data_IF_607052445950
#
_entry.id   IF_607052445950
#
_cell.length_a   1.000
_cell.length_b   1.000
_cell.length_c   1.000
_cell.angle_alpha   90.00
_cell.angle_beta   90.00
_cell.angle_gamma   90.00
#
_symmetry.space_group_name_H-M   'P 1'
#
loop_
_entity.id
_entity.type
_entity.pdbx_description
1 polymer ?
#
# COMPACT_ATOMS: atom_id res chain seq x y z
N UNK A 1 -23.48 -7.24 -3.79
CA UNK A 1 -23.45 -5.71 -3.27
C UNK A 1 -22.46 -5.57 -4.77
N UNK A 2 -22.36 -4.54 -5.42
CA UNK A 2 -21.62 -4.57 -6.86
C UNK A 2 -20.10 -3.81 -5.97
N UNK A 3 -19.19 -4.48 -5.74
CA UNK A 3 -18.10 -3.44 -5.34
C UNK A 3 -17.21 -2.70 -7.23
N UNK A 4 -16.70 -1.62 -6.90
CA UNK A 4 -15.71 -1.24 -8.12
C UNK A 4 -15.15 -2.35 -8.69
N UNK A 5 -15.17 -2.80 -9.75
CA UNK A 5 -14.26 -3.88 -10.62
C UNK A 5 -12.77 -3.56 -10.62
N UNK A 6 -12.17 -4.50 -10.20
CA UNK A 6 -10.66 -4.22 -10.24
C UNK A 6 -9.49 -3.06 -11.10
N UNK A 7 -10.24 -3.69 -12.70
CA UNK A 7 -9.58 -2.70 -13.48
C UNK A 7 -10.37 -1.18 -13.39
N UNK A 8 -11.33 -0.79 -12.13
CA UNK A 8 -11.50 0.41 -12.38
C UNK A 8 -10.55 1.07 -11.33
N UNK A 9 -10.79 0.10 -10.68
CA UNK A 9 -9.67 0.59 -8.79
C UNK A 9 -8.29 1.36 -9.58
N UNK A 10 -7.87 -0.20 -10.15
CA UNK A 10 -6.08 0.16 -10.77
C UNK A 10 -6.38 1.16 -11.89
N UNK A 11 -7.35 2.02 -12.61
CA UNK A 11 -7.74 2.79 -13.81
C UNK A 11 -7.47 3.98 -13.05
N UNK A 12 -8.14 4.27 -11.58
CA UNK A 12 -8.07 5.54 -11.15
C UNK A 12 -6.70 5.57 -10.71
N UNK A 13 -6.35 4.03 -9.96
CA UNK A 13 -4.70 4.93 -9.38
C UNK A 13 -3.71 5.06 -10.09
N UNK A 14 -3.77 4.51 -11.34
CA UNK A 14 -3.36 5.10 -12.53
C UNK A 14 -3.30 6.78 -13.15
N UNK A 15 -4.26 7.55 -12.78
CA UNK A 15 -4.30 8.65 -12.67
C UNK A 15 -3.79 9.84 -12.42
N UNK A 16 -2.88 9.19 -11.16
CA UNK A 16 -1.94 9.59 -10.15
C UNK A 16 -0.30 9.45 -10.68
N UNK A 17 0.05 8.75 -11.67
CA UNK A 17 1.29 8.45 -12.25
C UNK A 17 1.83 9.50 -12.55
N UNK A 18 3.26 10.21 -12.57
CA UNK A 18 4.13 11.05 -12.47
C UNK A 18 3.85 12.09 -11.79
N UNK A 19 2.61 12.24 -10.61
CA UNK A 19 2.51 13.12 -9.65
C UNK A 19 3.58 13.03 -8.33
N UNK A 20 2.93 14.13 -7.31
CA UNK A 20 3.41 14.21 -6.53
C UNK A 20 1.67 14.26 -5.50
N UNK A 21 2.03 13.21 -4.20
CA UNK A 21 1.03 12.81 -3.50
C UNK A 21 1.31 13.44 -2.00
N UNK A 22 0.50 15.07 -1.94
CA UNK A 22 1.44 16.15 -0.50
C UNK A 22 0.49 15.54 0.93
N UNK A 23 1.22 15.43 1.61
CA UNK A 23 0.33 15.13 3.20
C UNK A 23 -0.46 15.91 3.76
N UNK A 24 -1.51 16.35 4.01
CA UNK A 24 -2.35 17.80 4.56
C UNK A 24 -2.54 17.63 6.06
N UNK A 25 -2.75 19.10 6.67
CA UNK A 25 -3.50 18.19 8.32
C UNK A 25 -4.00 19.64 8.41
N UNK A 26 -4.44 20.19 7.52
CA UNK A 26 -5.56 21.48 7.05
C UNK A 26 -5.65 21.35 6.01
N UNK A 27 -7.13 22.47 6.14
CA UNK A 27 -7.81 22.70 4.56
C UNK A 27 -6.91 23.89 4.02
N UNK A 28 -6.59 24.32 4.62
CA UNK A 28 -5.16 25.91 4.11
C UNK A 28 -4.33 24.94 3.41
N UNK A 29 -4.18 23.93 3.77
CA UNK A 29 -2.64 23.22 3.00
C UNK A 29 -2.99 22.31 2.11
N UNK A 30 -3.87 21.76 2.04
CA UNK A 30 -4.67 21.02 0.99
C UNK A 30 -4.72 22.01 -0.37
N UNK A 31 -5.02 23.49 -0.21
CA UNK A 31 -5.53 24.40 -1.22
C UNK A 31 -3.94 24.34 -1.69
N UNK A 32 -3.48 24.95 -0.58
CA UNK A 32 -1.78 25.21 -0.88
C UNK A 32 -1.31 24.01 -1.81
N UNK A 33 -1.33 22.87 -1.73
CA UNK A 33 -1.06 21.67 -2.41
C UNK A 33 -1.56 21.33 -3.53
N UNK A 34 -2.93 21.82 -4.24
CA UNK A 34 -3.66 21.92 -5.23
C UNK A 34 -2.66 22.57 -5.82
N UNK A 35 -2.65 23.85 -5.34
CA UNK A 35 -1.95 25.26 -6.24
C UNK A 35 -0.34 24.85 -6.77
N UNK A 36 0.28 23.86 -5.87
CA UNK A 36 1.46 23.65 -6.15
C UNK A 36 1.54 22.40 -7.23
N UNK A 37 0.92 22.18 -8.03
CA UNK A 37 0.55 21.33 -8.36
C UNK A 37 0.49 19.34 -8.04
N UNK A 38 0.23 19.69 -6.70
CA UNK A 38 -0.50 18.09 -6.40
C UNK A 38 -1.40 17.35 -7.60
N UNK A 39 -0.56 15.96 -7.57
CA UNK A 39 -2.28 14.99 -8.13
C UNK A 39 -3.08 14.54 -6.98
N UNK A 40 -2.80 14.93 -5.89
CA UNK A 40 -3.37 14.39 -4.76
C UNK A 40 -3.08 14.31 -3.36
N UNK A 41 -4.07 14.62 -2.68
CA UNK A 41 -3.46 14.88 -0.88
C UNK A 41 -3.90 14.15 -0.27
N UNK A 42 -3.07 13.50 0.83
CA UNK A 42 -2.90 12.40 1.56
C UNK A 42 -3.77 13.14 2.87
N UNK A 43 -4.77 12.85 3.80
CA UNK A 43 -5.63 13.99 4.82
C UNK A 43 -4.78 13.42 6.07
N UNK A 44 -4.55 13.79 7.03
CA UNK A 44 -3.67 12.92 8.17
C UNK A 44 -4.32 14.34 9.40
N UNK A 45 -4.45 14.17 10.77
CA UNK A 45 -4.48 14.91 11.83
C UNK A 45 -2.80 15.53 12.12
N UNK A 46 -1.92 14.32 12.39
CA UNK A 46 -0.65 14.20 12.70
C UNK A 46 0.55 13.65 11.72
N UNK A 47 1.39 14.30 11.25
CA UNK A 47 2.16 13.76 10.26
C UNK A 47 3.11 12.95 10.71
N UNK A 48 3.67 12.01 9.92
CA UNK A 48 4.56 10.87 10.53
C UNK A 48 5.80 11.23 11.65
N UNK A 49 6.02 12.43 10.95
CA UNK A 49 7.48 13.32 12.08
C UNK A 49 6.51 13.34 13.86
N UNK A 50 5.19 14.32 13.49
CA UNK A 50 4.93 13.93 15.40
C UNK A 50 4.32 12.42 15.41
N UNK A 51 3.73 12.14 15.10
CA UNK A 51 3.47 10.85 15.46
C UNK A 51 4.62 9.95 16.02
N UNK A 52 6.18 10.04 15.45
CA UNK A 52 7.22 9.64 15.91
C UNK A 52 7.75 10.01 17.09
N UNK A 53 7.60 11.69 17.35
CA UNK A 53 7.64 12.52 18.54
C UNK A 53 6.91 12.35 19.50
N UNK A 54 6.13 12.43 19.59
CA UNK A 54 5.04 12.52 20.72
C UNK A 54 4.61 10.97 21.04
N UNK A 55 4.72 9.97 20.20
CA UNK A 55 4.80 8.43 20.63
C UNK A 55 2.57 8.86 20.57
N UNK A 56 2.53 7.30 21.35
CA UNK A 56 1.04 6.96 21.65
C UNK A 56 0.71 5.99 20.52
N UNK A 57 -0.83 6.03 20.49
CA UNK A 57 -1.55 5.26 19.40
C UNK A 57 -1.92 6.55 18.57
N UNK A 58 -1.47 6.09 17.04
CA UNK A 58 -1.88 6.74 15.61
C UNK A 58 -3.13 5.89 15.12
N UNK A 59 -4.12 6.78 14.65
CA UNK A 59 -5.64 6.36 14.39
C UNK A 59 -5.71 7.46 13.26
N UNK A 60 -6.73 6.30 12.46
CA UNK A 60 -7.66 7.38 11.80
C UNK A 60 -8.13 8.55 11.65
N UNK A 61 -7.62 9.20 11.21
CA UNK A 61 -8.11 10.90 11.56
C UNK A 61 -9.58 11.22 11.78
N UNK A 62 -9.82 12.28 12.43
CA UNK A 62 -11.20 12.95 12.90
C UNK A 62 -12.55 12.63 11.51
N UNK A 63 -13.24 12.24 11.42
CA UNK A 63 -14.33 12.31 9.90
C UNK A 63 -14.22 13.74 9.32
N UNK A 64 -14.78 14.92 10.51
CA UNK A 64 -14.60 16.31 10.26
C UNK A 64 -13.55 16.89 9.62
N UNK A 65 -12.32 16.77 10.01
CA UNK A 65 -11.21 16.96 9.50
C UNK A 65 -10.77 16.94 8.07
N UNK A 66 -11.38 15.37 7.87
CA UNK A 66 -10.83 15.17 6.20
C UNK A 66 -12.18 15.50 5.63
N UNK A 67 -13.40 15.35 6.05
CA UNK A 67 -14.52 16.06 5.55
C UNK A 67 -14.49 17.92 4.92
N UNK A 68 -13.99 18.47 5.90
CA UNK A 68 -13.26 19.59 5.42
C UNK A 68 -11.98 19.78 4.95
N UNK A 69 -11.15 18.74 4.66
CA UNK A 69 -10.21 19.07 3.36
C UNK A 69 -11.04 18.47 2.03
N UNK A 70 -11.96 17.50 1.99
CA UNK A 70 -12.41 17.33 0.77
C UNK A 70 -13.31 18.11 0.25
N UNK A 71 -13.99 19.28 0.65
CA UNK A 71 -14.57 20.25 0.28
C UNK A 71 -13.89 21.35 -0.01
N UNK A 72 -12.97 21.56 0.01
CA UNK A 72 -12.13 22.04 -0.27
C UNK A 72 -10.79 22.35 -1.61
N UNK A 73 -10.47 20.69 -1.89
CA UNK A 73 -9.73 20.62 -2.91
C UNK A 73 -10.36 20.12 -3.95
N UNK A 74 -10.18 20.17 -5.51
CA UNK A 74 -11.08 19.68 -6.87
C UNK A 74 -10.15 18.58 -7.15
N UNK A 75 -8.44 18.38 -6.05
CA UNK A 75 -8.10 17.09 -6.68
C UNK A 75 -8.33 15.98 -5.80
N UNK A 76 -7.89 14.89 -5.92
CA UNK A 76 -8.39 13.60 -4.83
C UNK A 76 -7.70 13.70 -3.82
N UNK A 77 -8.66 13.20 -2.99
CA UNK A 77 -7.93 12.92 -1.11
C UNK A 77 -7.98 11.77 -0.94
N UNK A 78 -6.94 11.43 -0.46
CA UNK A 78 -6.84 10.10 -0.08
C UNK A 78 -6.75 10.45 1.64
N UNK A 79 -6.83 9.18 2.48
CA UNK A 79 -6.62 9.15 4.13
C UNK A 79 -6.58 8.22 4.71
N UNK A 80 -5.99 7.31 5.66
CA UNK A 80 -5.26 6.50 6.47
C UNK A 80 -5.83 6.00 7.16
N UNK A 81 -6.02 4.23 7.36
CA UNK A 81 -6.67 3.71 7.83
C UNK A 81 -5.30 2.64 8.50
N UNK A 82 -5.29 2.18 9.67
CA UNK A 82 -4.67 1.41 10.63
C UNK A 82 -4.68 -0.01 10.06
N UNK A 83 -3.56 -0.68 9.67
CA UNK A 83 -3.45 -2.17 9.37
C UNK A 83 -4.08 -2.97 9.80
N UNK A 84 -5.10 -4.11 9.13
CA UNK A 84 -6.23 -4.58 9.53
C UNK A 84 -7.25 -4.02 9.81
N UNK A 85 -7.97 -2.77 9.95
CA UNK A 85 -8.54 -1.73 10.76
C UNK A 85 -9.91 -1.99 9.93
N UNK A 86 -10.99 -2.63 9.44
CA UNK A 86 -11.82 -2.84 8.36
C UNK A 86 -12.75 -1.83 8.85
N UNK A 87 -13.38 -1.88 9.83
CA UNK A 87 -14.36 -0.81 10.18
C UNK A 87 -13.55 0.80 9.91
N UNK A 88 -11.93 1.35 10.37
CA UNK A 88 -11.57 2.20 9.91
C UNK A 88 -12.32 2.74 8.45
N UNK A 89 -11.58 1.57 7.50
CA UNK A 89 -11.90 1.80 6.12
C UNK A 89 -12.91 2.08 5.50
N UNK A 90 -14.01 1.91 6.31
CA UNK A 90 -15.58 1.68 5.65
C UNK A 90 -15.74 3.13 6.23
N UNK A 91 -15.54 3.41 7.44
CA UNK A 91 -15.93 4.97 7.85
C UNK A 91 -15.46 6.02 6.74
N UNK A 92 -13.96 5.77 6.04
CA UNK A 92 -13.57 6.55 5.06
C UNK A 92 -13.74 6.30 3.99
N UNK A 93 -14.79 4.98 2.93
CA UNK A 93 -15.44 5.02 2.43
C UNK A 93 -16.81 5.83 2.41
N UNK A 94 -17.54 5.85 3.50
CA UNK A 94 -18.73 6.46 3.85
C UNK A 94 -18.24 8.12 3.46
N UNK A 95 -17.10 8.49 4.31
CA UNK A 95 -16.93 9.79 3.86
C UNK A 95 -16.56 10.46 2.73
N UNK A 96 -16.44 9.47 1.70
CA UNK A 96 -16.00 9.46 0.08
C UNK A 96 -14.54 10.41 -0.04
N UNK A 97 -13.91 9.81 0.53
CA UNK A 97 -12.37 9.66 0.25
C UNK A 97 -12.53 8.90 -1.06
N UNK A 98 -11.01 9.45 -1.94
CA UNK A 98 -11.09 8.89 -2.98
C UNK A 98 -10.17 7.53 -2.75
N UNK A 99 -8.81 7.62 -1.91
CA UNK A 99 -8.69 6.05 -1.90
C UNK A 99 -7.85 6.13 -0.28
N UNK A 100 -7.91 5.05 0.09
CA UNK A 100 -7.32 4.80 1.41
C UNK A 100 -6.28 3.92 1.04
N UNK A 101 -5.24 4.54 1.91
CA UNK A 101 -3.81 4.10 2.79
C UNK A 101 -3.94 3.17 3.86
N UNK A 102 -4.06 1.64 3.78
CA UNK A 102 -3.75 0.75 4.54
C UNK A 102 -2.39 1.40 4.92
N UNK A 103 -1.95 1.99 6.47
CA UNK A 103 -0.97 2.49 6.82
C UNK A 103 -0.01 1.88 7.90
N UNK A 104 1.35 1.76 7.75
CA UNK A 104 2.15 1.32 8.46
C UNK A 104 2.82 2.25 9.46
N UNK A 105 2.10 3.70 9.05
CA UNK A 105 2.58 4.52 10.24
C UNK A 105 1.62 4.77 11.54
N UNK A 106 0.53 4.34 10.93
CA UNK A 106 -0.45 4.61 12.07
C UNK A 106 -0.06 3.22 13.15
N UNK A 107 -0.70 2.94 13.81
CA UNK A 107 -0.47 1.80 15.29
C UNK A 107 -1.35 0.53 14.29
N UNK A 108 -0.54 -0.72 14.10
CA UNK A 108 -1.52 -1.55 13.64
C UNK A 108 -2.96 -2.11 14.51
N UNK A 109 -3.59 -2.60 14.13
CA UNK A 109 -4.93 -2.61 14.59
C UNK A 109 -4.81 -4.46 14.73
N UNK A 110 -5.03 -4.88 14.08
CA UNK A 110 -4.47 -5.95 13.53
C UNK A 110 -3.04 -6.58 13.26
N UNK A 111 -2.20 -6.89 14.03
CA UNK A 111 -0.71 -7.68 13.37
C UNK A 111 -0.48 -8.86 13.21
N UNK A 112 -1.88 -9.96 12.48
CA UNK A 112 -1.58 -10.72 11.68
C UNK A 112 -2.39 -10.63 10.24
N UNK A 113 -3.56 -9.77 10.26
CA UNK A 113 -4.00 -9.88 8.47
C UNK A 113 -4.30 -8.31 8.33
N UNK A 114 -4.28 -8.17 6.69
CA UNK A 114 -4.67 -6.72 6.30
C UNK A 114 -5.78 -6.92 6.28
N UNK A 115 -6.31 -5.73 5.81
CA UNK A 115 -7.83 -5.21 5.44
C UNK A 115 -8.12 -6.16 4.39
N UNK A 116 -9.17 -6.96 3.76
CA UNK A 116 -9.38 -7.91 2.59
C UNK A 116 -10.14 -6.76 1.39
N UNK A 117 -9.50 -5.82 1.26
CA UNK A 117 -9.86 -4.90 0.31
C UNK A 117 -10.76 -4.75 -1.20
N UNK A 118 -10.91 -6.49 -1.37
CA UNK A 118 -11.81 -6.84 -2.52
C UNK A 118 -13.26 -6.37 -1.43
N UNK A 119 -13.69 -6.41 -0.56
CA UNK A 119 -14.80 -6.37 0.55
C UNK A 119 -15.59 -4.60 -0.11
N UNK A 120 -14.29 -3.61 -0.81
CA UNK A 120 -14.72 -2.26 -0.86
C UNK A 120 -14.65 -1.96 -2.25
N UNK A 121 -15.60 -0.75 -2.73
CA UNK A 121 -15.38 -0.36 -4.18
C UNK A 121 -14.35 0.52 -4.38
N UNK A 122 -13.88 1.19 -3.04
CA UNK A 122 -12.62 2.16 -3.20
C UNK A 122 -11.54 1.47 -3.61
N UNK A 123 -10.65 2.03 -4.18
CA UNK A 123 -9.19 1.79 -4.19
C UNK A 123 -8.50 1.95 -2.97
N UNK A 124 -7.45 0.81 -2.64
CA UNK A 124 -6.54 1.09 -1.42
C UNK A 124 -4.60 1.16 -1.84
N UNK A 125 -4.05 1.87 -1.25
CA UNK A 125 -2.77 1.95 -1.58
C UNK A 125 -2.10 0.86 -0.14
N UNK A 126 -1.20 0.39 -0.70
CA UNK A 126 -0.32 0.18 0.86
C UNK A 126 1.30 -0.09 0.68
N UNK A 127 2.08 -0.01 2.10
CA UNK A 127 3.48 -0.11 2.08
C UNK A 127 4.15 -1.07 1.96
N UNK A 128 5.43 -1.20 1.27
CA UNK A 128 5.77 -2.85 1.04
C UNK A 128 7.59 -2.14 0.93
N UNK A 129 8.07 -3.64 1.37
CA UNK A 129 9.85 -3.42 1.64
C UNK A 129 10.43 -4.05 0.78
N UNK A 130 9.64 -5.04 0.05
CA UNK A 130 10.36 -6.08 -1.00
C UNK A 130 9.31 -6.85 -1.90
N UNK A 131 9.44 -6.92 -2.85
CA UNK A 131 8.54 -7.74 -3.80
C UNK A 131 7.01 -8.61 -3.91
N UNK A 132 7.94 -9.53 -2.33
CA UNK A 132 7.16 -10.55 -1.83
C UNK A 132 5.61 -9.68 -0.86
N UNK A 133 6.13 -8.64 -0.08
CA UNK A 133 5.33 -7.91 0.85
C UNK A 133 4.22 -7.50 -0.82
N UNK A 134 4.86 -6.81 -1.82
CA UNK A 134 3.76 -5.97 -2.87
C UNK A 134 3.24 -6.78 -3.32
N UNK A 135 3.23 -8.18 -3.45
CA UNK A 135 2.43 -9.23 -4.31
C UNK A 135 1.23 -9.79 -3.08
N UNK A 136 1.54 -9.88 -2.18
CA UNK A 136 0.60 -10.07 -1.02
C UNK A 136 0.03 -8.72 -1.00
N UNK A 137 0.07 -7.32 -1.20
CA UNK A 137 -0.57 -6.72 -0.70
C UNK A 137 -1.56 -6.85 -1.92
N UNK A 138 -1.17 -6.54 -3.56
CA UNK A 138 -1.93 -6.48 -4.83
C UNK A 138 -2.93 -8.08 -4.91
N UNK A 139 -2.38 -9.56 -3.79
CA UNK A 139 -3.59 -10.56 -4.03
C UNK A 139 -4.35 -10.02 -2.69
N UNK A 140 -4.30 -8.77 -2.07
CA UNK A 140 -5.36 -8.56 -0.93
C UNK A 140 -6.01 -7.51 -1.83
N UNK A 141 -5.89 -7.35 -2.87
CA UNK A 141 -6.89 -5.77 -3.44
C UNK A 141 -6.51 -5.04 -3.39
N UNK A 142 -5.08 -4.55 -3.18
CA UNK A 142 -4.38 -3.65 -3.35
C UNK A 142 -4.01 -2.59 -4.76
N UNK A 143 -4.73 -1.70 -5.29
CA UNK A 143 -4.95 -0.71 -6.38
C UNK A 143 -3.25 -0.06 -6.47
N UNK A 144 -2.79 0.54 -5.59
CA UNK A 144 -1.76 1.09 -5.10
C UNK A 144 -0.60 0.46 -4.46
N UNK A 145 0.59 0.52 -4.58
CA UNK A 145 1.61 0.16 -3.82
C UNK A 145 2.56 1.52 -3.82
N UNK A 146 3.41 1.70 -2.24
CA UNK A 146 4.23 2.76 -2.33
C UNK A 146 5.32 2.10 -2.01
N UNK A 147 6.19 2.24 -1.38
CA UNK A 147 7.62 1.67 -1.12
C UNK A 147 7.40 2.26 0.71
N UNK A 148 7.93 1.62 2.07
CA UNK A 148 7.60 2.32 3.09
C UNK A 148 8.22 3.38 3.51
N UNK A 149 9.76 3.46 3.28
CA UNK A 149 10.62 4.19 3.52
C UNK A 149 10.76 4.60 5.09
N UNK A 150 11.18 5.43 5.39
CA UNK A 150 11.19 5.57 6.80
C UNK A 150 10.40 6.67 6.70
N UNK A 151 9.42 7.15 7.68
CA UNK A 151 8.07 8.02 7.57
C UNK A 151 8.81 8.78 8.46
N UNK A 152 8.88 10.81 8.36
CA UNK A 152 9.20 11.39 9.16
C UNK A 152 10.55 11.49 9.33
N UNK A 153 11.76 10.97 9.07
CA UNK A 153 12.57 11.00 9.41
C UNK A 153 13.65 11.96 8.20
N UNK A 154 13.05 12.60 7.45
CA UNK A 154 13.52 13.27 6.07
C UNK A 154 14.98 12.65 5.48
N UNK A 155 15.02 11.56 5.73
CA UNK A 155 16.47 10.20 5.30
C UNK A 155 15.72 9.46 4.30
N UNK A 156 16.25 9.90 3.22
CA UNK A 156 15.38 8.87 1.48
C UNK A 156 16.35 7.47 1.93
N UNK A 157 17.21 7.21 2.18
CA UNK A 157 18.00 5.82 2.53
C UNK A 157 17.06 4.71 2.43
N UNK A 158 16.24 4.54 3.42
CA UNK A 158 15.24 3.36 3.46
C UNK A 158 14.10 3.47 2.10
N UNK A 159 13.81 4.74 1.80
CA UNK A 159 13.21 4.05 0.57
C UNK A 159 13.84 3.89 -0.65
N UNK A 160 15.12 4.35 -1.09
CA UNK A 160 16.41 3.73 -2.23
C UNK A 160 16.43 2.19 -1.93
N UNK A 161 16.40 1.58 -0.29
CA UNK A 161 16.75 0.55 -0.40
C UNK A 161 15.98 -0.32 -1.40
N UNK A 162 14.36 0.36 -0.38
CA UNK A 162 13.28 -0.60 -0.69
C UNK A 162 12.90 -0.50 -1.98
N UNK A 163 13.15 0.12 -2.57
CA UNK A 163 13.31 0.73 -4.58
C UNK A 163 13.91 -0.58 -5.03
N UNK A 164 15.34 -0.42 -4.61
CA UNK A 164 16.20 -1.13 -5.08
C UNK A 164 16.06 -3.06 -5.24
N UNK A 165 15.75 -2.88 -3.59
CA UNK A 165 15.65 -4.61 -3.44
C UNK A 165 14.23 -4.96 -4.18
N UNK A 166 13.20 -4.03 -4.36
CA UNK A 166 11.77 -4.42 -5.05
C UNK A 166 12.43 -4.76 -6.97
N UNK A 167 13.16 -3.52 -7.55
CA UNK A 167 13.48 -4.05 -8.32
C UNK A 167 14.46 -5.32 -8.78
N UNK A 168 15.07 -5.52 -7.75
CA UNK A 168 16.14 -6.60 -8.05
C UNK A 168 15.52 -7.97 -7.85
N UNK A 169 14.08 -7.94 -6.99
CA UNK A 169 13.40 -9.22 -7.00
C UNK A 169 12.65 -9.59 -8.30
N UNK A 170 12.44 -8.17 -8.69
CA UNK A 170 11.47 -8.19 -10.04
C UNK A 170 12.65 -8.87 -10.94
N UNK A 171 13.66 -8.62 -10.98
CA UNK A 171 14.51 -9.18 -12.27
C UNK A 171 14.65 -10.27 -11.72
N UNK A 172 15.10 -10.98 -10.61
CA UNK A 172 15.50 -11.59 -10.32
C UNK A 172 14.14 -12.64 -11.36
N UNK A 173 12.63 -12.45 -10.83
CA UNK A 173 11.63 -13.28 -10.76
C UNK A 173 11.82 -13.80 -12.19
N UNK A 174 11.88 -12.84 -13.47
CA UNK A 174 12.04 -12.50 -14.74
C UNK A 174 13.27 -13.94 -14.89
N UNK A 175 14.17 -13.73 -14.15
CA UNK A 175 15.64 -14.26 -14.89
C UNK A 175 15.11 -16.00 -14.73
N UNK A 176 14.33 -16.33 -13.46
CA UNK A 176 13.97 -17.71 -12.78
C UNK A 176 13.07 -18.16 -14.35
N UNK A 177 11.84 -17.26 -14.62
CA UNK A 177 10.62 -17.91 -15.68
C UNK A 177 11.27 -18.33 -16.45
N UNK A 178 12.32 -17.28 -17.09
CA UNK A 178 12.99 -17.95 -18.59
C UNK A 178 13.49 -18.82 -18.23
N UNK A 179 14.52 -19.65 -16.86
CA UNK A 179 15.14 -20.52 -17.32
C UNK A 179 14.69 -22.16 -17.23
N UNK A 180 13.36 -22.07 -17.24
CA UNK A 180 12.44 -23.65 -17.09
C UNK A 180 13.25 -24.43 -15.38
N UNK A 181 13.21 -23.72 -15.01
CA UNK A 181 13.28 -24.10 -13.52
C UNK A 181 12.40 -23.61 -12.56
N UNK A 182 11.50 -24.92 -12.73
CA UNK A 182 10.05 -24.78 -12.05
C UNK A 182 9.83 -24.96 -10.46
N UNK A 183 11.54 -25.08 -10.29
CA UNK A 183 11.45 -25.45 -8.52
C UNK A 183 11.97 -23.96 -7.95
N UNK A 184 12.81 -23.37 -8.78
CA UNK A 184 12.96 -21.63 -8.08
C UNK A 184 11.79 -21.01 -8.14
N UNK A 185 10.88 -20.95 -9.43
CA UNK A 185 9.88 -20.39 -9.09
C UNK A 185 8.51 -20.64 -8.09
N UNK A 186 8.56 -22.01 -8.18
CA UNK A 186 7.88 -22.70 -6.82
C UNK A 186 8.55 -21.78 -5.44
N UNK A 187 9.69 -21.99 -5.32
CA UNK A 187 10.31 -21.07 -4.09
C UNK A 187 10.18 -20.00 -3.54
N UNK A 188 10.00 -19.05 -4.51
CA UNK A 188 9.38 -17.70 -4.96
C UNK A 188 8.03 -17.68 -4.49
N UNK A 189 6.90 -18.43 -4.53
CA UNK A 189 5.93 -18.14 -4.67
C UNK A 189 5.21 -18.83 -3.05
N UNK A 190 6.32 -20.15 -2.61
CA UNK A 190 6.33 -20.56 -1.43
C UNK A 190 6.76 -19.34 -0.51
N UNK A 191 8.17 -18.57 -0.26
CA UNK A 191 8.46 -17.85 0.05
C UNK A 191 7.14 -16.49 0.58
N UNK A 192 6.45 -15.89 -1.05
CA UNK A 192 5.58 -15.04 -0.53
C UNK A 192 4.87 -15.43 0.24
N UNK A 193 4.04 -16.72 0.32
CA UNK A 193 3.07 -17.35 0.85
C UNK A 193 3.18 -17.29 2.12
N UNK A 194 4.14 -17.58 2.50
CA UNK A 194 4.85 -17.69 4.17
C UNK A 194 4.50 -16.44 4.49
N UNK A 195 4.21 -15.34 4.19
CA UNK A 195 3.79 -13.79 4.70
C UNK A 195 2.39 -14.12 5.50
N UNK A 196 1.70 -14.99 5.05
CA UNK A 196 0.01 -15.18 5.23
C UNK A 196 -0.13 -16.68 6.33
N UNK A 197 1.02 -17.26 6.55
CA UNK A 197 1.02 -18.23 7.76
C UNK A 197 1.54 -17.25 9.38
N UNK A 198 1.50 -15.98 9.47
CA UNK A 198 1.44 -15.79 10.97
C UNK A 198 0.83 -15.64 12.21
N UNK A 199 0.12 -16.08 11.71
CA UNK A 199 -1.06 -16.83 13.01
C UNK A 199 -0.84 -18.12 13.30
N UNK A 200 -0.34 -18.90 12.70
CA UNK A 200 0.62 -20.14 12.78
C UNK A 200 1.49 -20.12 13.28
N UNK A 201 2.35 -19.17 12.93
CA UNK A 201 4.07 -19.32 13.27
C UNK A 201 4.18 -18.55 14.60
N UNK A 202 2.57 -17.85 15.08
CA UNK A 202 2.69 -17.02 16.54
C UNK A 202 1.74 -18.50 17.56
N UNK A 203 0.95 -19.10 17.26
CA UNK A 203 0.66 -20.56 18.01
C UNK A 203 1.58 -21.30 17.90
N UNK A 204 1.29 -21.77 19.17
CA UNK A 204 1.83 -23.04 19.87
C UNK A 204 1.05 -24.58 19.47
N UNK A 205 -0.08 -24.13 18.98
CA UNK A 205 -0.66 -25.36 18.74
C UNK A 205 -0.71 -25.57 17.01
N UNK A 206 -1.09 -26.79 16.26
CA UNK A 206 -1.28 -27.22 14.89
C UNK A 206 -1.93 -26.47 14.35
N UNK A 207 -2.55 -25.39 14.16
CA UNK A 207 -3.89 -24.82 13.29
C UNK A 207 -3.87 -24.92 12.29
N UNK A 208 -4.65 -25.46 11.76
CA UNK A 208 -5.25 -25.21 10.08
C UNK A 208 -4.96 -24.08 9.59
N UNK A 209 -4.71 -24.31 8.19
CA UNK A 209 -3.89 -22.72 7.26
C UNK A 209 -4.95 -22.59 6.36
N UNK A 210 -6.53 -23.35 6.59
CA UNK A 210 -7.06 -23.17 5.22
C UNK A 210 -7.91 -22.11 4.80
N UNK A 211 -7.71 -21.08 5.48
CA UNK A 211 -8.85 -19.92 5.36
C UNK A 211 -8.10 -18.94 6.14
N UNK A 212 -8.41 -17.65 5.40
CA UNK A 212 -7.64 -16.61 5.59
C UNK A 212 -8.66 -15.57 5.54
N UNK A 213 -8.55 -14.25 5.64
CA UNK A 213 -9.53 -12.87 5.82
C UNK A 213 -9.88 -13.23 3.96
N UNK A 214 -8.76 -13.31 3.48
CA UNK A 214 -9.21 -12.88 1.74
C UNK A 214 -9.36 -14.66 1.08
N UNK A 215 -9.93 -15.22 1.54
CA UNK A 215 -10.31 -16.71 0.94
C UNK A 215 -9.55 -17.76 1.58
N UNK A 216 -9.95 -18.81 0.69
CA UNK A 216 -8.75 -20.20 1.01
C UNK A 216 -7.48 -19.81 0.62
N UNK A 217 -6.66 -21.07 1.10
CA UNK A 217 -5.34 -20.65 0.81
C UNK A 217 -4.65 -20.91 -0.59
N UNK A 218 -5.69 -21.77 -0.82
CA UNK A 218 -5.13 -22.44 -2.22
C UNK A 218 -5.70 -21.35 -3.39
N UNK A 219 -6.85 -20.82 -3.27
CA UNK A 219 -7.47 -19.88 -3.95
C UNK A 219 -6.48 -18.43 -3.99
N UNK A 220 -6.05 -17.88 -2.62
CA UNK A 220 -4.77 -16.47 -2.64
C UNK A 220 -3.87 -16.97 -3.23
N UNK A 221 -2.95 -18.62 -3.28
CA UNK A 221 -2.41 -18.84 -3.81
C UNK A 221 -2.28 -19.09 -5.68
N UNK A 222 -2.96 -19.05 -5.93
CA UNK A 222 -3.62 -18.90 -7.23
C UNK A 222 -3.61 -17.19 -7.84
N UNK A 223 -3.96 -16.58 -6.86
CA UNK A 223 -3.79 -14.67 -7.00
C UNK A 223 -2.38 -14.92 -7.30
N UNK A 224 -1.63 -15.11 -6.18
CA UNK A 224 -0.40 -14.51 -6.07
C UNK A 224 0.52 -15.25 -7.06
N UNK A 225 0.23 -16.31 -7.63
CA UNK A 225 0.98 -16.74 -9.18
C UNK A 225 0.57 -15.97 -9.72
N UNK A 226 -1.04 -15.77 -10.33
CA UNK A 226 -1.64 -14.35 -11.38
C UNK A 226 -0.99 -13.51 -11.31
N UNK A 227 -0.76 -12.92 -9.91
CA UNK A 227 0.34 -11.40 -9.50
C UNK A 227 1.44 -11.75 -10.04
N UNK A 228 1.99 -13.12 -9.48
CA UNK A 228 3.75 -13.13 -10.09
C UNK A 228 3.90 -13.11 -11.55
N UNK A 229 3.08 -14.03 -12.33
CA UNK A 229 3.06 -13.76 -13.52
C UNK A 229 3.25 -12.33 -14.64
N UNK A 230 1.97 -11.78 -13.54
CA UNK A 230 1.78 -10.45 -14.24
C UNK A 230 3.39 -9.83 -14.00
N UNK A 231 4.12 -9.65 -12.88
CA UNK A 231 5.00 -8.98 -12.74
C UNK A 231 6.07 -9.78 -13.98
N UNK A 232 6.65 -10.44 -13.97
CA UNK A 232 7.00 -11.50 -14.87
C UNK A 232 6.75 -10.87 -16.46
N UNK A 233 5.65 -10.95 -16.73
CA UNK A 233 4.93 -10.12 -18.42
C UNK A 233 5.19 -9.10 -18.17
N UNK A 234 5.22 -8.31 -17.42
CA UNK A 234 5.43 -6.60 -17.64
C UNK A 234 6.82 -5.97 -17.12
N UNK A 235 7.68 -7.45 -16.37
CA UNK A 235 8.85 -6.60 -15.89
C UNK A 235 8.61 -5.52 -14.60
N UNK A 236 7.68 -5.36 -14.16
CA UNK A 236 7.14 -4.06 -13.17
C UNK A 236 5.96 -5.00 -12.63
N UNK A 237 5.49 -4.52 -11.19
CA UNK A 237 4.57 -4.77 -10.35
C UNK A 237 3.18 -4.25 -11.32
N UNK A 238 2.23 -4.90 -11.58
CA UNK A 238 0.97 -5.13 -12.20
C UNK A 238 -0.13 -3.93 -11.73
N UNK A 239 0.41 -3.14 -10.86
CA UNK A 239 -0.43 -1.39 -10.20
C UNK A 239 0.51 -0.41 -10.12
N UNK A 240 0.48 0.75 -10.21
CA UNK A 240 1.17 1.78 -10.11
C UNK A 240 2.14 1.81 -8.66
N UNK A 241 3.19 1.96 -8.71
CA UNK A 241 4.20 1.95 -7.84
C UNK A 241 4.88 3.30 -7.37
N UNK A 242 4.42 3.75 -6.23
CA UNK A 242 5.23 5.18 -5.95
C UNK A 242 6.32 4.87 -4.71
N UNK A 243 6.95 5.86 -4.42
CA UNK A 243 8.32 6.36 -3.33
C UNK A 243 7.53 6.98 -2.25
N UNK A 244 8.06 6.43 -0.52
CA UNK A 244 7.36 7.18 -0.11
C UNK A 244 8.52 7.33 1.26
N UNK A 245 8.34 8.14 2.23
CA UNK A 245 9.18 7.70 3.64
C UNK A 245 10.59 8.35 3.36
N UNK A 246 10.98 9.65 4.13
CA UNK A 246 12.17 10.03 4.31
C UNK A 246 12.41 10.94 2.77
N UNK A 247 11.72 11.42 1.48
CA UNK A 247 11.85 12.17 0.73
C UNK A 247 11.78 13.78 1.22
N UNK A 248 12.50 14.34 1.26
CA UNK A 248 12.47 15.84 1.76
C UNK A 248 13.15 16.90 1.19
N UNK A 249 13.76 16.65 0.34
CA UNK A 249 14.26 17.68 -1.18
C UNK A 249 13.96 17.38 -2.75
N UNK A 250 14.04 17.86 -3.41
CA UNK A 250 13.42 17.92 -4.43
C UNK A 250 14.41 17.14 -5.52
N UNK A 251 15.97 16.65 -5.08
CA UNK A 251 16.60 15.88 -5.14
C UNK A 251 16.15 14.66 -4.38
N UNK A 252 16.11 14.16 -3.96
CA UNK A 252 15.56 12.99 -3.41
C UNK A 252 13.85 12.72 -3.81
N UNK A 253 13.38 13.48 -4.62
CA UNK A 253 12.16 12.95 -5.47
C UNK A 253 12.65 12.54 -6.91
N UNK A 254 13.83 13.70 -7.08
CA UNK A 254 14.05 12.79 -8.49
C UNK A 254 14.92 11.54 -8.56
N UNK A 255 15.79 11.83 -7.62
CA UNK A 255 16.82 9.88 -7.09
C UNK A 255 15.34 9.29 -6.99
N UNK A 256 14.17 9.23 -6.66
CA UNK A 256 13.15 8.16 -6.92
C UNK A 256 12.73 8.02 -7.86
N UNK A 257 12.76 8.86 -8.94
CA UNK A 257 12.02 8.75 -10.65
C UNK A 257 12.80 7.48 -11.13
N UNK A 258 14.06 7.09 -10.87
CA UNK A 258 14.41 6.19 -11.57
C UNK A 258 14.82 5.11 -12.25
#
# INVERSE_FOLDING_TARGET
>A
MRHGTELLKRGFAKMQEGGVIMDVVTPEEAHIAEDAGAVSVMALERVPADIRAMGGVARMSHPQMIQEIIETTSIPVMAKARIGHSEEARVLEQLGVDMIDESEVLTPADPFFHIPKNDFTIPFVCGCTNLGEAVRRIAEGAAMIRTKGEAGTGNVVSAVQHAVLVKKEIEYACEISESSDSKKYEEVISSIMDGYNRVKKASKFNLPSETTPFGKIEELRSEVESVVSDVVQNMRLPVVTFSAGGIATPADAALMMN
#
